data_IF_610168715712
#
_entry.id   IF_610168715712
#
_cell.length_a   1.000
_cell.length_b   1.000
_cell.length_c   1.000
_cell.angle_alpha   90.00
_cell.angle_beta   90.00
_cell.angle_gamma   90.00
#
_symmetry.space_group_name_H-M   'P 1'
#
loop_
_entity.id
_entity.type
_entity.pdbx_description
1 polymer ?
#
# COMPACT_ATOMS: atom_id res chain seq x y z
N UNK A 1 -7.34 -13.47 4.57
CA UNK A 1 -5.96 -12.64 3.66
C UNK A 1 -5.74 -13.61 2.69
N UNK A 2 -5.11 -13.65 1.52
CA UNK A 2 -4.78 -14.17 0.50
C UNK A 2 -3.09 -14.16 0.76
N UNK A 3 -2.23 -15.27 0.24
CA UNK A 3 -1.06 -15.18 0.19
C UNK A 3 -0.15 -13.69 -0.11
N UNK A 4 0.30 -12.71 0.60
CA UNK A 4 1.21 -11.67 -0.04
C UNK A 4 0.46 -10.47 0.04
N UNK A 5 -0.90 -10.70 0.54
CA UNK A 5 -1.50 -9.44 1.65
C UNK A 5 -0.63 -8.43 1.96
N UNK A 6 -0.71 -7.44 1.84
CA UNK A 6 0.08 -6.89 3.40
C UNK A 6 -0.31 -6.83 5.12
N UNK A 7 0.90 -7.10 5.67
CA UNK A 7 0.28 -7.21 6.97
C UNK A 7 -0.12 -5.57 7.61
N UNK A 8 -1.07 -6.27 8.85
CA UNK A 8 -0.93 -4.20 9.58
C UNK A 8 0.01 -3.80 10.02
N UNK A 9 1.14 -4.00 9.98
CA UNK A 9 2.58 -3.59 10.23
C UNK A 9 2.94 -2.76 8.84
N UNK A 10 3.02 -3.18 7.77
CA UNK A 10 3.24 -3.16 6.07
C UNK A 10 2.33 -2.11 6.05
N UNK A 11 0.77 -2.16 5.64
CA UNK A 11 -0.18 -1.17 5.73
C UNK A 11 -0.18 0.13 6.39
N UNK A 12 0.45 0.24 8.12
CA UNK A 12 0.39 1.26 8.52
C UNK A 12 2.08 2.61 7.91
N UNK A 13 2.62 1.45 7.52
CA UNK A 13 3.82 2.46 6.68
C UNK A 13 3.38 2.81 5.51
N UNK A 14 2.60 1.86 4.83
CA UNK A 14 2.07 2.45 3.50
C UNK A 14 1.15 3.39 3.06
N UNK A 15 0.05 3.16 4.43
CA UNK A 15 -0.94 4.10 4.14
C UNK A 15 -0.73 5.91 4.27
N UNK A 16 0.34 6.17 4.63
CA UNK A 16 1.00 7.42 5.19
C UNK A 16 1.05 8.12 3.54
N UNK A 17 1.69 7.40 2.90
CA UNK A 17 2.22 7.28 2.25
C UNK A 17 1.34 7.96 0.06
N UNK A 18 0.21 7.08 0.98
CA UNK A 18 -0.88 7.38 -0.31
C UNK A 18 -1.37 8.86 -0.59
N UNK A 19 -1.79 9.14 -1.45
CA UNK A 19 -2.27 10.27 -2.06
C UNK A 19 -3.32 10.98 -1.22
N UNK A 20 -3.56 12.07 -0.58
CA UNK A 20 -4.99 12.20 0.12
C UNK A 20 -5.88 12.81 -1.12
N UNK A 21 -6.83 12.07 -0.76
CA UNK A 21 -7.90 12.74 -1.71
C UNK A 21 -8.58 14.00 -1.37
N UNK A 22 -8.77 15.24 -2.11
CA UNK A 22 -9.16 16.24 -1.44
C UNK A 22 -11.24 15.72 -0.78
N UNK A 23 -11.67 15.80 0.27
CA UNK A 23 -12.55 15.86 0.94
C UNK A 23 -13.53 14.64 0.57
N UNK A 24 -13.68 13.49 1.53
CA UNK A 24 -14.71 12.46 1.27
C UNK A 24 -16.17 13.16 0.77
N UNK A 25 -16.57 12.73 -0.27
CA UNK A 25 -18.15 12.53 -0.87
C UNK A 25 -18.57 10.74 -0.49
N UNK A 26 -19.50 10.45 -0.79
CA UNK A 26 -19.81 8.65 -0.68
C UNK A 26 -18.70 8.10 -0.46
N UNK A 27 -18.48 7.37 0.79
CA UNK A 27 -17.95 6.77 1.15
C UNK A 27 -17.39 5.01 0.37
N UNK A 28 -15.83 5.19 0.32
CA UNK A 28 -15.74 4.22 -0.90
C UNK A 28 -16.05 2.84 -0.04
N UNK A 29 -16.67 1.96 -1.10
CA UNK A 29 -17.25 0.61 -1.13
C UNK A 29 -15.86 -0.05 -0.81
N UNK A 30 -14.98 0.05 -1.36
CA UNK A 30 -13.22 -0.47 -1.32
C UNK A 30 -12.48 0.26 -0.96
N UNK A 31 -11.49 -0.19 -0.06
CA UNK A 31 -10.60 -0.11 0.52
C UNK A 31 -9.45 0.40 -0.37
N UNK A 32 -8.76 1.30 -0.28
CA UNK A 32 -7.31 1.98 -0.68
C UNK A 32 -6.53 0.29 -0.40
N UNK A 33 -6.33 -0.69 0.86
CA UNK A 33 -5.87 -1.92 0.79
C UNK A 33 -6.37 -2.98 0.50
N UNK A 34 -7.47 -3.11 0.55
CA UNK A 34 -8.35 -4.19 -0.52
C UNK A 34 -7.59 -4.14 -1.82
N UNK A 35 -7.64 -2.93 -2.67
CA UNK A 35 -7.40 -2.86 -4.04
C UNK A 35 -6.27 -2.59 -4.34
N UNK A 36 -4.91 -2.58 -3.45
CA UNK A 36 -3.86 -2.58 -3.21
C UNK A 36 -3.05 -3.99 -3.14
N UNK A 37 -4.00 -4.64 -2.06
CA UNK A 37 -3.47 -5.69 -2.50
C UNK A 37 -4.47 -6.86 -3.58
N UNK A 38 -5.14 -6.38 -4.30
CA UNK A 38 -5.75 -7.01 -5.63
C UNK A 38 -4.03 -7.01 -6.77
N UNK A 39 -3.73 -5.44 -6.91
CA UNK A 39 -2.43 -5.30 -7.39
C UNK A 39 -1.36 -5.72 -7.53
N UNK A 40 -1.31 -5.99 -6.13
CA UNK A 40 0.21 -6.59 -5.44
C UNK A 40 -0.13 -8.28 -5.77
N UNK A 41 -1.31 -8.78 -5.27
CA UNK A 41 -1.52 -10.33 -6.15
C UNK A 41 -1.32 -10.40 -7.43
N UNK A 42 -1.68 -9.59 -8.30
CA UNK A 42 -1.38 -9.52 -9.60
C UNK A 42 -0.17 -9.42 -10.54
N UNK A 43 0.73 -8.59 -9.82
CA UNK A 43 1.82 -8.32 -9.96
C UNK A 43 2.77 -8.93 -9.87
N UNK A 44 2.32 -10.08 -8.58
CA UNK A 44 3.04 -11.30 -8.21
C UNK A 44 2.94 -12.62 -8.76
N UNK A 45 1.47 -13.04 -9.25
CA UNK A 45 1.06 -13.44 -10.17
C UNK A 45 1.56 -13.67 -11.65
N UNK A 46 1.79 -12.40 -12.44
CA UNK A 46 1.53 -12.34 -13.65
C UNK A 46 -0.11 -12.00 -14.42
N UNK A 47 -1.26 -12.79 -13.42
CA UNK A 47 -2.37 -13.36 -13.94
C UNK A 47 -3.05 -12.13 -14.62
N UNK A 48 -3.96 -12.43 -16.12
CA UNK A 48 -4.45 -11.41 -16.19
C UNK A 48 -5.75 -10.76 -15.21
N UNK A 49 -5.76 -9.54 -15.46
CA UNK A 49 -6.64 -8.32 -14.80
C UNK A 49 -8.00 -9.05 -13.98
N UNK A 50 -8.40 -10.02 -14.71
CA UNK A 50 -10.00 -10.34 -14.85
C UNK A 50 -10.44 -11.57 -13.88
N UNK A 51 -8.94 -11.74 -14.01
CA UNK A 51 -8.78 -13.02 -12.39
C UNK A 51 -8.26 -13.07 -11.56
N UNK A 52 -8.17 -11.66 -11.46
CA UNK A 52 -7.89 -10.99 -9.58
C UNK A 52 -8.83 -11.22 -8.86
N UNK A 53 -8.51 -11.97 -7.51
CA UNK A 53 -9.74 -12.48 -6.93
C UNK A 53 -11.11 -11.51 -6.34
N UNK A 54 -11.77 -11.72 -6.47
CA UNK A 54 -13.49 -10.73 -5.75
C UNK A 54 -13.04 -10.66 -4.40
N UNK A 55 -12.56 -11.29 -3.48
CA UNK A 55 -12.26 -10.78 -2.16
C UNK A 55 -11.26 -9.36 -2.22
N UNK A 56 -10.64 -9.26 -3.40
CA UNK A 56 -10.19 -7.45 -3.15
C UNK A 56 -10.97 -6.58 -3.77
N UNK A 57 -12.24 -6.83 -3.98
CA UNK A 57 -13.14 -6.39 -4.60
C UNK A 57 -13.25 -6.43 -6.20
N UNK A 58 -13.84 -5.40 -7.06
CA UNK A 58 -14.10 -6.12 -8.22
C UNK A 58 -12.59 -5.40 -9.41
N UNK A 59 -12.20 -5.86 -10.15
CA UNK A 59 -10.92 -6.56 -11.02
C UNK A 59 -10.75 -4.59 -11.67
N UNK A 60 -11.79 -4.18 -11.97
CA UNK A 60 -11.83 -2.72 -13.03
C UNK A 60 -11.16 -1.87 -12.26
N UNK A 61 -11.77 -2.22 -10.57
CA UNK A 61 -11.47 -0.26 -9.65
C UNK A 61 -10.15 -0.85 -9.47
N UNK A 62 -9.70 -2.36 -9.13
CA UNK A 62 -8.09 -2.26 -9.18
C UNK A 62 -7.16 -1.73 -9.99
N UNK A 63 -7.58 -2.09 -11.32
CA UNK A 63 -7.17 -1.66 -12.53
C UNK A 63 -7.06 -0.33 -12.95
N UNK A 64 -8.33 0.60 -12.40
CA UNK A 64 -8.68 2.12 -12.58
C UNK A 64 -7.43 2.45 -11.47
N UNK A 65 -7.37 2.36 -10.41
CA UNK A 65 -6.18 2.52 -9.48
C UNK A 65 -4.85 2.49 -9.43
N UNK A 66 -4.60 1.35 -10.65
CA UNK A 66 -3.44 0.88 -11.06
C UNK A 66 -3.20 1.84 -12.08
N UNK A 67 -3.52 1.77 -12.96
CA UNK A 67 -3.70 3.03 -14.23
C UNK A 67 -3.22 4.06 -13.43
N UNK A 68 -4.32 4.92 -13.54
CA UNK A 68 -4.15 5.95 -12.49
C UNK A 68 -2.67 6.59 -11.92
N UNK A 69 -2.73 5.67 -11.00
CA UNK A 69 -1.22 5.77 -10.24
C UNK A 69 -0.21 5.50 -10.79
N UNK A 70 -0.10 4.50 -11.96
CA UNK A 70 0.88 4.83 -12.92
C UNK A 70 1.05 5.98 -13.42
N UNK A 71 -0.42 6.91 -14.01
CA UNK A 71 -0.07 7.95 -14.96
C UNK A 71 0.55 9.19 -13.97
N UNK A 72 0.24 9.34 -13.12
CA UNK A 72 0.35 10.51 -11.69
C UNK A 72 1.90 10.04 -11.36
N UNK A 73 2.10 8.88 -12.04
CA UNK A 73 3.47 8.42 -10.91
C UNK A 73 3.91 8.44 -9.68
N UNK A 74 2.44 7.80 -8.97
CA UNK A 74 2.12 7.94 -7.66
C UNK A 74 3.07 6.81 -7.18
N UNK A 75 3.52 5.65 -8.03
CA UNK A 75 4.06 4.38 -7.87
C UNK A 75 5.30 4.60 -7.43
N UNK A 76 5.81 5.36 -8.54
CA UNK A 76 7.62 5.78 -8.25
C UNK A 76 7.39 6.58 -6.55
N UNK A 77 6.78 7.56 -6.54
CA UNK A 77 6.76 8.43 -5.31
C UNK A 77 6.61 7.40 -4.02
N UNK A 78 5.66 6.36 -4.01
CA UNK A 78 5.70 5.68 -3.19
C UNK A 78 6.86 4.61 -2.77
N UNK A 79 7.48 3.70 -3.88
CA UNK A 79 8.22 3.12 -3.61
C UNK A 79 9.79 4.32 -3.70
N UNK A 80 10.06 5.22 -3.99
CA UNK A 80 11.04 6.11 -3.95
C UNK A 80 11.18 6.08 -2.11
N UNK A 81 9.76 6.27 -1.73
CA UNK A 81 9.87 7.23 0.19
C UNK A 81 9.67 5.23 1.27
N UNK A 82 9.24 4.42 -0.03
CA UNK A 82 9.90 3.17 1.19
C UNK A 82 11.20 3.08 0.86
N UNK A 83 11.53 2.99 0.02
CA UNK A 83 13.29 2.82 0.06
C UNK A 83 13.99 4.37 0.81
N UNK A 84 13.60 5.35 0.94
CA UNK A 84 14.15 6.30 1.84
C UNK A 84 14.05 5.95 3.38
N UNK A 85 12.77 5.26 3.43
CA UNK A 85 12.61 4.67 5.18
C UNK A 85 13.23 3.67 5.47
N UNK A 86 13.95 2.31 4.50
CA UNK A 86 14.95 1.74 4.31
C UNK A 86 16.58 2.20 4.69
N UNK A 87 16.96 3.39 3.87
CA UNK A 87 18.27 3.64 3.88
C UNK A 87 18.70 5.05 4.61
N UNK A 88 17.78 5.52 5.57
CA UNK A 88 17.16 6.28 6.79
C UNK A 88 18.75 5.71 7.35
N UNK A 89 19.61 5.90 8.04
CA UNK A 89 20.51 5.29 8.97
C UNK A 89 19.94 5.40 10.10
N UNK A 90 19.16 4.74 10.97
CA UNK A 90 19.20 3.87 12.15
C UNK A 90 19.47 5.03 12.91
N UNK A 91 18.77 6.35 13.34
CA UNK A 91 18.44 7.48 13.94
C UNK A 91 18.33 6.50 14.94
N UNK A 92 18.68 6.20 16.53
CA UNK A 92 18.32 5.60 17.49
C UNK A 92 17.44 6.98 18.78
N UNK A 93 16.11 7.13 18.09
CA UNK A 93 14.93 7.69 19.05
C UNK A 93 14.92 6.66 20.13
N UNK A 94 15.37 7.19 20.97
CA UNK A 94 15.09 6.21 22.17
C UNK A 94 15.94 5.28 22.49
N UNK A 95 17.33 5.76 22.86
CA UNK A 95 17.82 4.87 24.19
C UNK A 95 17.05 5.32 25.21
N UNK A 96 16.28 4.63 25.71
CA UNK A 96 16.07 4.45 27.21
C UNK A 96 17.26 4.11 27.78
N UNK A 97 17.61 5.02 28.93
CA UNK A 97 19.21 4.21 29.89
C UNK A 97 18.54 2.83 30.60
N UNK A 98 19.77 1.99 30.66
CA UNK A 98 19.19 1.36 31.86
C UNK A 98 18.58 1.36 33.42
N UNK A 99 17.39 1.26 33.37
CA UNK A 99 17.19 1.65 35.07
C UNK A 99 17.51 0.23 35.84
N UNK A 100 18.92 0.23 36.73
CA UNK A 100 19.07 -0.43 37.24
C UNK A 100 18.11 -0.31 38.95
N UNK A 101 17.39 -1.38 39.19
CA UNK A 101 17.01 -1.98 40.33
C UNK A 101 16.50 -3.07 40.56
#
# INVERSE_FOLDING_TARGET
MGRGDLTNGQWARLQPLLPTGKKPGRPRTWTHRLLIDGIRWRTRTGAPWRDVPERYGPWHRAYDLFRRWQRDGIWKRILEQLHAYRTAPYVRRDAQPPTDA
#
